data_IF_096453929975
#
_entry.id   IF_096453929975
#
_cell.length_a   1.000
_cell.length_b   1.000
_cell.length_c   1.000
_cell.angle_alpha   90.00
_cell.angle_beta   90.00
_cell.angle_gamma   90.00
#
_symmetry.space_group_name_H-M   'P 1'
#
loop_
_entity.id
_entity.type
_entity.pdbx_description
1 polymer ?
#
# COMPACT_ATOMS: atom_id res chain seq x y z
N UNK A 1 -10.57 -37.57 5.86
CA UNK A 1 -9.68 -36.75 4.46
C UNK A 1 -10.72 -36.07 4.51
N UNK A 2 -10.87 -34.83 4.29
CA UNK A 2 -11.90 -33.93 3.71
C UNK A 2 -11.28 -32.94 2.92
N UNK A 3 -11.50 -33.33 1.45
CA UNK A 3 -10.87 -32.34 0.40
C UNK A 3 -12.20 -30.92 1.05
N UNK A 4 -10.85 -29.43 0.29
CA UNK A 4 -11.75 -28.82 0.16
C UNK A 4 -12.76 -28.81 -0.67
N UNK A 5 -13.63 -28.25 -0.82
CA UNK A 5 -14.96 -28.35 -2.04
C UNK A 5 -14.37 -27.75 -3.36
N UNK A 6 -14.53 -28.37 -4.40
CA UNK A 6 -14.30 -27.24 -5.47
C UNK A 6 -14.85 -25.64 -5.30
N UNK A 7 -14.14 -24.71 -5.98
CA UNK A 7 -14.49 -23.92 -6.06
C UNK A 7 -15.60 -23.62 -6.44
N UNK A 8 -16.34 -23.98 -7.45
CA UNK A 8 -17.29 -23.71 -8.05
C UNK A 8 -18.70 -23.58 -7.60
N UNK A 9 -18.84 -24.83 -6.78
CA UNK A 9 -19.87 -24.99 -5.33
C UNK A 9 -20.18 -23.83 -4.26
N UNK A 10 -19.62 -23.23 -4.32
CA UNK A 10 -19.74 -21.72 -3.58
C UNK A 10 -19.80 -20.49 -4.06
N UNK A 11 -19.82 -20.30 -5.02
CA UNK A 11 -19.89 -19.23 -5.84
C UNK A 11 -21.56 -18.40 -6.14
N UNK A 12 -21.92 -19.99 -5.84
CA UNK A 12 -23.61 -19.39 -6.16
C UNK A 12 -24.27 -18.78 -5.19
N UNK A 13 -23.84 -18.87 -3.55
CA UNK A 13 -24.84 -18.87 -2.41
C UNK A 13 -23.74 -17.42 -2.29
N UNK A 14 -22.67 -16.53 -2.35
CA UNK A 14 -22.25 -15.17 -2.33
C UNK A 14 -23.01 -14.25 -2.41
N UNK A 15 -23.15 -13.10 -1.50
CA UNK A 15 -24.07 -12.06 -2.22
C UNK A 15 -23.03 -10.86 -2.59
N UNK A 16 -21.98 -11.17 -3.22
CA UNK A 16 -20.75 -9.86 -3.77
C UNK A 16 -21.45 -9.34 -4.91
N UNK A 17 -21.48 -7.78 -5.13
CA UNK A 17 -21.64 -7.55 -6.11
C UNK A 17 -21.12 -7.61 -7.22
N UNK A 18 -21.87 -7.65 -8.54
CA UNK A 18 -21.73 -8.38 -9.54
C UNK A 18 -20.29 -7.77 -10.13
N UNK A 19 -20.13 -6.39 -9.63
CA UNK A 19 -18.73 -5.74 -10.41
C UNK A 19 -17.55 -5.95 -9.86
N UNK A 20 -17.74 -6.66 -8.56
CA UNK A 20 -16.39 -6.36 -7.48
C UNK A 20 -15.77 -7.75 -8.05
N UNK A 21 -16.76 -9.34 -8.33
CA UNK A 21 -16.34 -10.46 -8.85
C UNK A 21 -15.91 -10.17 -10.06
N UNK A 22 -16.20 -9.65 -10.50
CA UNK A 22 -15.83 -9.36 -12.49
C UNK A 22 -14.12 -8.57 -12.09
N UNK A 23 -14.21 -7.65 -11.48
CA UNK A 23 -12.82 -7.02 -11.76
C UNK A 23 -11.68 -8.00 -10.86
N UNK A 24 -12.49 -8.76 -9.84
CA UNK A 24 -11.27 -10.03 -9.32
C UNK A 24 -11.24 -11.20 -10.12
N UNK A 25 -11.68 -11.49 -10.79
CA UNK A 25 -11.64 -12.52 -11.87
C UNK A 25 -10.96 -12.33 -12.84
N UNK A 26 -10.69 -10.86 -13.24
CA UNK A 26 -10.46 -10.23 -14.36
C UNK A 26 -8.58 -9.75 -13.82
N UNK A 27 -8.65 -9.43 -12.83
CA UNK A 27 -7.46 -8.98 -11.70
C UNK A 27 -6.49 -10.18 -11.62
N UNK A 28 -7.19 -11.27 -10.96
CA UNK A 28 -6.26 -12.51 -11.00
C UNK A 28 -5.82 -13.27 -12.28
N UNK A 29 -6.46 -13.30 -13.00
CA UNK A 29 -6.55 -13.76 -14.54
C UNK A 29 -5.22 -12.77 -15.40
N UNK A 30 -5.19 -11.46 -14.90
CA UNK A 30 -4.18 -10.54 -16.07
C UNK A 30 -2.98 -10.34 -14.54
N UNK A 31 -2.96 -10.33 -13.29
CA UNK A 31 -1.88 -9.89 -12.95
C UNK A 31 -0.04 -10.76 -13.26
N UNK A 32 -0.53 -11.81 -13.39
CA UNK A 32 0.78 -12.36 -13.44
C UNK A 32 1.51 -12.46 -14.65
N UNK A 33 0.57 -11.96 -16.05
CA UNK A 33 1.34 -11.56 -16.99
C UNK A 33 1.26 -9.90 -17.09
N UNK A 34 0.50 -9.06 -16.44
CA UNK A 34 1.47 -8.09 -16.08
C UNK A 34 2.44 -7.99 -15.44
N UNK A 35 2.36 -8.15 -14.45
CA UNK A 35 4.42 -8.59 -13.79
C UNK A 35 5.08 -8.93 -14.41
N UNK A 36 5.21 -9.79 -15.30
CA UNK A 36 6.39 -10.16 -16.71
C UNK A 36 6.19 -9.23 -17.80
N UNK A 37 5.15 -8.42 -18.06
CA UNK A 37 4.93 -7.41 -19.13
C UNK A 37 5.64 -6.31 -18.64
N UNK A 38 5.15 -5.68 -17.16
CA UNK A 38 6.31 -4.33 -16.52
C UNK A 38 7.50 -4.78 -16.45
N UNK A 39 7.80 -5.89 -15.64
CA UNK A 39 9.23 -6.02 -15.65
C UNK A 39 10.04 -5.91 -16.71
N UNK A 40 9.36 -6.51 -17.89
CA UNK A 40 10.17 -6.86 -19.25
C UNK A 40 10.61 -5.45 -19.82
N UNK A 41 9.39 -4.08 -19.67
CA UNK A 41 9.26 -2.69 -20.34
C UNK A 41 10.48 -2.46 -19.62
N UNK A 42 10.46 -2.50 -17.95
CA UNK A 42 11.43 -2.28 -17.06
C UNK A 42 13.05 -2.28 -17.37
N UNK A 43 13.25 -3.64 -17.76
CA UNK A 43 14.14 -3.84 -18.29
C UNK A 43 14.80 -3.61 -19.75
N UNK A 44 13.51 -3.02 -20.70
CA UNK A 44 13.98 -2.77 -21.61
C UNK A 44 14.74 -0.66 -21.62
N UNK A 45 14.10 -0.47 -20.90
CA UNK A 45 13.69 1.13 -20.47
C UNK A 45 15.19 1.12 -20.18
N UNK A 46 15.38 0.47 -19.21
CA UNK A 46 16.81 0.56 -18.63
C UNK A 46 18.02 0.25 -19.54
N UNK A 47 18.15 -0.43 -20.30
CA UNK A 47 19.03 -0.75 -21.53
C UNK A 47 19.17 0.17 -22.09
N UNK A 48 17.62 0.99 -22.61
CA UNK A 48 17.77 2.40 -23.99
C UNK A 48 17.96 3.61 -23.12
N UNK A 49 17.43 3.78 -22.24
CA UNK A 49 17.35 4.92 -21.65
C UNK A 49 19.00 5.57 -20.82
N UNK A 50 19.55 4.91 -20.37
CA UNK A 50 20.76 4.99 -19.58
C UNK A 50 22.13 4.60 -20.14
N UNK A 51 23.03 4.84 -20.26
CA UNK A 51 24.38 5.11 -20.91
C UNK A 51 24.93 4.11 -19.65
N UNK A 52 25.06 4.90 -18.40
CA UNK A 52 25.58 3.85 -17.29
C UNK A 52 24.66 2.61 -16.93
N UNK A 53 24.92 1.24 -16.56
CA UNK A 53 24.34 0.45 -16.19
C UNK A 53 24.34 0.21 -14.81
N UNK A 54 23.98 1.28 -13.96
CA UNK A 54 23.83 1.27 -12.47
C UNK A 54 23.03 0.39 -11.89
N UNK A 55 23.09 0.14 -10.77
CA UNK A 55 22.20 -0.61 -10.02
C UNK A 55 21.04 0.39 -10.01
N UNK A 56 21.45 1.52 -9.57
CA UNK A 56 19.70 2.85 -8.97
C UNK A 56 18.94 2.87 -10.26
N UNK A 57 19.82 2.94 -11.46
CA UNK A 57 19.00 3.39 -12.99
C UNK A 57 17.89 1.81 -12.88
N UNK A 58 18.07 0.91 -12.61
CA UNK A 58 17.87 -0.38 -13.00
C UNK A 58 16.88 -0.58 -12.17
N UNK A 59 16.95 0.07 -10.43
CA UNK A 59 15.63 -0.02 -9.39
C UNK A 59 14.74 0.96 -9.52
N UNK A 60 15.00 2.03 -10.29
CA UNK A 60 14.24 3.40 -11.04
C UNK A 60 13.34 3.40 -12.19
N UNK A 61 14.19 2.42 -13.22
CA UNK A 61 13.50 2.12 -14.42
C UNK A 61 12.10 1.07 -13.70
N UNK A 62 12.71 0.10 -13.10
CA UNK A 62 11.41 -1.05 -12.80
C UNK A 62 10.70 -0.30 -11.67
N UNK A 63 10.95 0.71 -11.14
CA UNK A 63 9.58 1.22 -9.70
C UNK A 63 9.02 2.16 -10.77
N UNK A 64 9.07 2.90 -11.59
CA UNK A 64 8.74 3.83 -12.77
C UNK A 64 7.84 2.86 -13.44
N UNK A 65 7.95 1.81 -14.17
CA UNK A 65 7.72 0.64 -15.23
C UNK A 65 6.16 0.55 -14.36
N UNK A 66 6.37 -0.58 -13.13
CA UNK A 66 5.58 -0.67 -12.57
C UNK A 66 4.70 0.40 -11.53
N UNK A 67 4.64 1.65 -11.24
CA UNK A 67 3.94 2.81 -10.57
C UNK A 67 3.50 2.78 -12.16
N UNK A 68 3.68 2.97 -13.21
CA UNK A 68 2.91 3.48 -14.35
C UNK A 68 1.91 2.20 -14.63
N UNK A 69 1.81 1.23 -14.52
CA UNK A 69 1.24 -0.22 -15.26
C UNK A 69 0.05 -0.14 -13.94
N UNK A 70 0.87 0.14 -12.72
CA UNK A 70 -0.77 0.31 -11.69
C UNK A 70 -1.36 1.48 -12.36
N UNK A 71 -1.17 2.76 -12.53
CA UNK A 71 -1.71 3.79 -12.69
C UNK A 71 -2.63 3.11 -13.88
N UNK A 72 -2.00 2.39 -15.27
CA UNK A 72 -2.81 1.58 -15.81
C UNK A 72 -4.02 0.95 -15.86
N UNK A 73 -3.65 0.05 -14.74
CA UNK A 73 -4.63 -0.46 -13.96
C UNK A 73 -5.43 0.14 -13.32
N UNK A 74 -5.07 0.77 -12.47
CA UNK A 74 -6.05 2.00 -11.69
C UNK A 74 -7.46 2.52 -12.31
N UNK A 75 -7.16 3.00 -14.14
CA UNK A 75 -8.35 3.07 -14.59
C UNK A 75 -9.28 2.58 -14.72
N UNK A 76 -9.35 0.83 -14.96
CA UNK A 76 -10.67 0.01 -14.82
C UNK A 76 -10.78 -0.51 -13.48
N UNK A 77 -9.88 -0.14 -12.45
CA UNK A 77 -10.14 -0.63 -10.85
C UNK A 77 -11.12 0.21 -10.37
N UNK A 78 -10.66 1.79 -10.49
CA UNK A 78 -11.47 2.77 -10.12
C UNK A 78 -12.91 2.79 -10.70
N UNK A 79 -13.25 2.92 -11.91
CA UNK A 79 -14.51 2.78 -12.94
C UNK A 79 -15.41 1.18 -12.16
N UNK A 80 -14.98 0.16 -12.12
CA UNK A 80 -15.16 -1.07 -11.77
C UNK A 80 -15.44 -1.32 -9.76
N UNK A 81 -14.53 -0.64 -9.83
CA UNK A 81 -14.58 -0.81 -7.77
C UNK A 81 -16.10 -0.14 -7.03
N UNK A 82 -16.56 -1.19 -6.24
CA UNK A 82 -18.34 -1.23 -5.58
C UNK A 82 -18.52 -0.11 -5.38
N UNK A 83 -19.83 -0.23 -4.85
CA UNK A 83 -20.45 1.66 -4.56
C UNK A 83 -19.34 2.45 -2.94
N UNK A 84 -19.00 3.15 -3.78
CA UNK A 84 -17.95 4.27 -2.76
C UNK A 84 -19.23 4.92 -1.64
N UNK A 85 -19.05 5.23 -0.36
CA UNK A 85 -19.54 5.61 0.35
C UNK A 85 -19.60 6.87 0.01
N UNK A 86 -18.52 8.01 -0.06
CA UNK A 86 -18.31 9.07 -0.83
C UNK A 86 -18.30 8.80 -2.42
N UNK A 87 -19.07 9.47 -3.16
CA UNK A 87 -19.61 10.03 -4.49
C UNK A 87 -17.95 10.77 -5.00
N UNK A 88 -17.97 10.10 -5.92
CA UNK A 88 -16.54 10.51 -6.98
C UNK A 88 -16.78 11.92 -7.63
N UNK A 89 -17.80 12.65 -7.28
CA UNK A 89 -17.95 14.14 -7.65
C UNK A 89 -17.56 14.85 -6.48
N UNK A 90 -17.76 14.47 -5.68
CA UNK A 90 -17.16 15.06 -4.57
C UNK A 90 -15.75 15.17 -3.93
N UNK A 91 -15.56 13.72 -4.17
CA UNK A 91 -14.34 13.30 -3.51
C UNK A 91 -12.98 13.86 -4.46
N UNK A 92 -13.15 13.48 -5.76
CA UNK A 92 -12.15 14.06 -6.72
C UNK A 92 -12.05 15.79 -6.85
N UNK A 93 -12.97 16.40 -6.89
CA UNK A 93 -12.61 17.88 -7.28
C UNK A 93 -12.10 17.96 -5.67
N UNK A 94 -12.41 17.37 -4.36
CA UNK A 94 -11.80 18.15 -3.07
C UNK A 94 -10.59 17.77 -3.17
N UNK A 95 -10.03 16.88 -3.49
CA UNK A 95 -8.37 16.19 -3.61
C UNK A 95 -8.06 16.91 -4.40
N UNK A 96 -8.55 17.38 -5.68
CA UNK A 96 -7.66 18.20 -6.89
C UNK A 96 -7.42 20.00 -6.22
N UNK A 97 -8.61 20.50 -5.35
CA UNK A 97 -8.62 21.48 -4.98
C UNK A 97 -7.71 21.49 -3.51
N UNK A 98 -7.71 20.74 -2.95
CA UNK A 98 -6.47 20.54 -2.06
C UNK A 98 -5.08 20.35 -2.55
N UNK A 99 -4.68 19.27 -3.55
CA UNK A 99 -3.36 19.38 -4.09
C UNK A 99 -3.07 20.52 -4.66
N UNK A 100 -3.85 21.93 -5.15
CA UNK A 100 -3.35 22.98 -6.32
C UNK A 100 -3.04 23.67 -4.87
N UNK A 101 -3.81 23.77 -3.48
CA UNK A 101 -3.75 24.37 -2.50
C UNK A 101 -2.51 24.51 -2.07
N UNK A 102 -1.92 23.12 -1.92
CA UNK A 102 -0.20 22.14 -1.92
C UNK A 102 0.23 22.95 -2.44
N UNK A 103 0.12 22.61 -3.83
CA UNK A 103 0.83 23.33 -4.69
C UNK A 103 1.58 24.66 -4.44
N UNK A 104 0.33 25.57 -4.51
CA UNK A 104 0.93 27.23 -3.85
C UNK A 104 1.28 27.23 -2.86
N UNK A 105 1.04 26.52 -1.59
CA UNK A 105 2.00 26.54 -0.10
C UNK A 105 3.74 26.72 -0.62
N UNK A 106 3.44 25.18 -1.29
CA UNK A 106 4.82 24.64 -1.84
C UNK A 106 5.70 25.69 -2.82
N UNK A 107 4.93 26.02 -3.41
CA UNK A 107 5.74 27.54 -4.67
C UNK A 107 6.61 28.65 -3.00
N UNK A 108 5.43 29.43 -2.32
CA UNK A 108 5.57 30.13 -1.41
C UNK A 108 6.54 29.76 -0.42
N UNK A 109 6.68 28.03 0.20
CA UNK A 109 7.76 27.91 0.74
C UNK A 109 9.19 27.57 0.64
N UNK A 110 9.16 27.26 -0.88
CA UNK A 110 10.45 26.80 -1.73
C UNK A 110 10.97 27.05 -2.54
N UNK A 111 10.30 28.38 -3.39
CA UNK A 111 10.65 29.15 -4.67
C UNK A 111 11.34 28.66 -5.66
N UNK A 112 11.71 28.79 -6.11
CA UNK A 112 12.40 28.65 -7.24
C UNK A 112 13.81 28.02 -7.58
N UNK A 113 14.48 27.44 -6.43
CA UNK A 113 15.47 27.51 -6.39
C UNK A 113 15.76 26.11 -6.71
N UNK A 114 17.24 26.22 -7.24
CA UNK A 114 18.07 24.57 -7.70
C UNK A 114 18.02 23.77 -6.87
N UNK A 115 17.29 22.20 -6.94
CA UNK A 115 17.17 21.31 -6.36
C UNK A 115 16.23 21.50 -4.94
N UNK A 116 15.05 22.22 -5.18
CA UNK A 116 14.25 22.20 -4.29
C UNK A 116 12.72 21.01 -5.04
N UNK A 117 11.58 21.02 -3.25
CA UNK A 117 10.64 20.22 -4.04
C UNK A 117 9.98 20.38 -5.13
N UNK A 118 10.53 21.80 -5.71
CA UNK A 118 9.73 22.41 -6.31
C UNK A 118 10.33 21.88 -7.63
N UNK A 119 11.36 21.68 -7.79
CA UNK A 119 12.22 21.04 -9.53
C UNK A 119 11.50 20.02 -9.75
N UNK A 120 11.37 18.52 -8.15
CA UNK A 120 11.17 17.37 -8.70
C UNK A 120 9.32 17.52 -9.13
N UNK A 121 8.42 18.48 -8.52
CA UNK A 121 7.50 18.42 -8.98
C UNK A 121 7.10 18.83 -10.58
N UNK A 122 7.57 19.88 -10.91
CA UNK A 122 7.86 20.36 -12.09
C UNK A 122 7.70 19.05 -13.16
N UNK A 123 8.51 18.23 -13.02
CA UNK A 123 9.03 16.67 -13.64
C UNK A 123 7.25 16.09 -14.85
N UNK A 124 6.35 16.57 -13.58
CA UNK A 124 5.22 15.87 -13.65
C UNK A 124 4.02 16.95 -13.89
N UNK A 125 4.93 17.96 -14.08
CA UNK A 125 4.26 18.79 -15.08
C UNK A 125 4.85 19.02 -16.79
N UNK A 126 6.19 18.56 -16.99
CA UNK A 126 6.62 18.64 -18.21
C UNK A 126 6.23 17.03 -18.84
N UNK A 127 5.70 16.35 -18.07
CA UNK A 127 4.98 15.34 -18.53
C UNK A 127 3.93 15.44 -18.70
N UNK A 128 3.25 16.71 -19.10
CA UNK A 128 1.46 17.14 -19.76
C UNK A 128 1.89 18.44 -20.83
N UNK A 129 3.33 18.72 -21.02
CA UNK A 129 3.77 19.05 -21.72
C UNK A 129 4.17 20.82 -21.61
N UNK A 130 4.54 21.03 -19.88
CA UNK A 130 4.54 22.38 -19.73
C UNK A 130 6.24 22.16 -19.39
N UNK A 131 6.52 22.18 -20.71
CA UNK A 131 8.36 22.70 -20.69
C UNK A 131 8.71 24.67 -20.68
N UNK A 132 9.23 24.32 -19.48
CA UNK A 132 10.12 25.56 -19.55
C UNK A 132 10.40 25.95 -17.24
N UNK A 133 10.80 27.15 -17.07
CA UNK A 133 11.20 27.06 -16.16
C UNK A 133 10.32 27.48 -14.89
N UNK A 134 11.15 26.97 -13.73
CA UNK A 134 10.27 26.32 -12.22
C UNK A 134 9.02 27.85 -12.16
N UNK A 135 7.78 27.39 -12.46
CA UNK A 135 6.86 28.41 -12.41
C UNK A 135 5.72 27.97 -11.47
N UNK A 136 5.06 28.99 -11.24
CA UNK A 136 4.11 28.89 -9.73
C UNK A 136 2.88 27.84 -11.02
N UNK A 137 2.39 28.01 -11.72
CA UNK A 137 1.67 27.33 -12.55
C UNK A 137 2.24 25.80 -12.88
N UNK A 138 3.45 25.57 -13.18
CA UNK A 138 4.03 24.55 -13.50
C UNK A 138 3.99 24.01 -11.91
N UNK A 139 4.52 24.23 -11.13
CA UNK A 139 4.31 23.48 -9.57
C UNK A 139 3.08 22.91 -9.25
N UNK A 140 1.87 24.25 -9.33
CA UNK A 140 0.06 23.72 -9.49
C UNK A 140 -0.30 22.43 -9.95
N UNK A 141 0.02 22.10 -11.82
CA UNK A 141 -0.16 21.46 -12.48
C UNK A 141 0.64 20.19 -12.19
N UNK A 142 2.23 20.12 -11.65
CA UNK A 142 2.44 19.18 -11.45
C UNK A 142 1.79 18.47 -10.27
N UNK A 143 1.83 18.98 -9.03
CA UNK A 143 1.43 18.43 -8.77
C UNK A 143 -0.37 17.75 -8.73
N UNK A 144 -0.88 18.47 -9.13
CA UNK A 144 -2.12 17.58 -9.56
C UNK A 144 -2.01 16.63 -10.63
N UNK A 145 -1.21 16.37 -11.58
CA UNK A 145 -0.74 15.64 -12.02
C UNK A 145 0.02 14.25 -11.15
N UNK A 146 0.99 14.60 -10.44
CA UNK A 146 1.32 13.41 -9.07
C UNK A 146 0.25 13.13 -8.47
N UNK A 147 -1.06 13.73 -8.06
CA UNK A 147 -1.73 13.72 -7.37
C UNK A 147 -2.65 12.78 -8.51
N UNK A 148 -2.56 12.62 -9.45
CA UNK A 148 -3.98 11.79 -10.22
C UNK A 148 -3.02 10.58 -10.66
N UNK A 149 -1.73 10.32 -10.82
CA UNK A 149 -0.88 9.28 -10.60
C UNK A 149 -1.08 8.40 -9.86
N UNK A 150 -0.94 9.02 -8.60
CA UNK A 150 -0.79 8.46 -6.90
C UNK A 150 -2.18 8.04 -7.12
N UNK A 151 -3.64 8.73 -7.07
CA UNK A 151 -4.68 8.07 -7.15
C UNK A 151 -4.95 6.95 -7.98
N UNK A 152 -4.74 6.76 -9.09
CA UNK A 152 -4.58 5.76 -10.26
C UNK A 152 -3.84 4.32 -9.71
N UNK A 153 -2.38 4.97 -9.49
CA UNK A 153 -1.73 3.86 -8.66
C UNK A 153 -2.07 2.89 -7.54
N UNK A 154 -2.94 3.80 -6.93
CA UNK A 154 -3.42 3.21 -5.36
C UNK A 154 -4.42 2.45 -5.71
N UNK A 155 -5.36 2.99 -6.85
CA UNK A 155 -6.54 1.90 -6.85
C UNK A 155 -6.19 0.76 -7.68
N UNK A 156 -5.05 1.00 -8.73
CA UNK A 156 -4.31 -0.05 -8.92
C UNK A 156 -3.95 -1.61 -8.15
N UNK A 157 -2.93 -1.12 -7.00
CA UNK A 157 -2.34 -1.61 -6.05
C UNK A 157 -3.72 -2.19 -5.30
N UNK A 158 -4.61 -1.46 -4.67
CA UNK A 158 -5.68 -2.35 -3.99
C UNK A 158 -6.32 -3.23 -4.54
N UNK A 159 -6.60 -2.43 -5.86
CA UNK A 159 -7.38 -3.82 -5.86
C UNK A 159 -6.91 -5.47 -6.60
N UNK A 160 -5.67 -5.59 -6.75
CA UNK A 160 -4.81 -6.61 -6.73
C UNK A 160 -4.55 -7.12 -5.53
N UNK A 161 -4.15 -6.10 -4.53
CA UNK A 161 -4.28 -6.63 -3.04
C UNK A 161 -5.58 -7.42 -2.63
N UNK A 162 -6.74 -6.29 -2.51
CA UNK A 162 -8.15 -6.86 -2.59
C UNK A 162 -8.83 -8.32 -3.09
N UNK A 163 -8.39 -8.63 -4.38
CA UNK A 163 -8.99 -9.57 -5.02
C UNK A 163 -7.78 -10.76 -4.51
N UNK A 164 -6.55 -10.67 -4.47
CA UNK A 164 -5.82 -11.41 -4.05
C UNK A 164 -6.43 -12.24 -2.64
N UNK A 165 -6.45 -11.37 -1.50
CA UNK A 165 -6.81 -11.45 -0.19
C UNK A 165 -8.03 -12.19 0.01
N UNK A 166 -9.15 -11.39 -0.96
CA UNK A 166 -10.67 -12.32 -1.28
C UNK A 166 -10.65 -13.80 -1.40
N UNK A 167 -10.30 -13.99 -2.43
CA UNK A 167 -9.53 -15.60 -2.38
C UNK A 167 -9.61 -16.05 -2.23
N UNK A 168 -7.91 -16.09 -1.03
CA UNK A 168 -7.15 -16.65 -0.88
C UNK A 168 -7.23 -16.99 0.73
N UNK A 169 -7.73 -15.43 1.32
CA UNK A 169 -7.24 -15.50 2.89
C UNK A 169 -8.15 -16.71 3.28
N UNK A 170 -9.60 -16.85 3.28
CA UNK A 170 -10.53 -17.99 4.03
C UNK A 170 -9.60 -19.34 4.21
N UNK A 171 -8.76 -19.41 2.97
CA UNK A 171 -7.88 -20.67 3.14
C UNK A 171 -7.03 -20.84 3.90
N UNK A 172 -6.34 -19.60 4.32
CA UNK A 172 -5.92 -19.55 5.22
C UNK A 172 -6.15 -19.88 6.76
N UNK A 173 -6.85 -18.90 6.97
CA UNK A 173 -7.92 -19.66 8.58
C UNK A 173 -8.26 -20.47 8.12
N UNK A 174 -9.06 -21.81 7.38
CA UNK A 174 -9.16 -22.93 7.60
C UNK A 174 -8.13 -23.47 7.64
N UNK A 175 -6.94 -23.53 7.41
CA UNK A 175 -6.08 -24.42 7.27
C UNK A 175 -5.50 -24.49 8.92
N UNK A 176 -5.30 -23.51 9.77
CA UNK A 176 -5.29 -23.51 10.90
C UNK A 176 -6.07 -24.55 11.69
N UNK A 177 -7.38 -24.83 11.47
CA UNK A 177 -8.25 -25.72 11.61
C UNK A 177 -7.94 -27.28 11.50
N UNK A 178 -7.12 -27.17 10.58
CA UNK A 178 -6.87 -29.09 9.65
C UNK A 178 -6.22 -29.70 10.92
N UNK A 179 -6.37 -30.54 11.12
CA UNK A 179 -5.94 -31.75 11.69
C UNK A 179 -4.64 -32.50 11.74
N UNK A 180 -3.98 -32.34 12.22
CA UNK A 180 -1.96 -32.99 12.22
C UNK A 180 -1.57 -31.78 11.51
N UNK A 181 0.06 -32.03 11.42
CA UNK A 181 1.02 -31.42 11.23
C UNK A 181 0.93 -30.99 9.57
N UNK A 182 0.54 -29.84 8.48
CA UNK A 182 0.59 -29.49 7.72
C UNK A 182 1.52 -28.33 7.21
N UNK A 183 2.26 -28.06 6.10
CA UNK A 183 3.40 -27.13 5.47
C UNK A 183 2.59 -26.15 5.62
N UNK A 184 1.06 -26.15 5.22
CA UNK A 184 0.51 -24.86 5.12
C UNK A 184 -0.04 -24.56 6.68
N UNK A 185 -0.26 -25.72 7.59
CA UNK A 185 -0.95 -25.30 8.71
C UNK A 185 0.51 -24.79 9.71
N UNK A 186 1.81 -25.28 9.29
CA UNK A 186 2.98 -24.33 9.73
C UNK A 186 2.94 -22.73 9.11
N UNK A 187 2.68 -22.95 7.71
CA UNK A 187 3.23 -21.57 7.57
C UNK A 187 2.48 -20.69 8.04
N UNK A 188 0.88 -20.85 8.12
CA UNK A 188 -0.16 -20.08 8.55
C UNK A 188 0.40 -19.60 9.86
N UNK A 189 0.32 -20.36 10.61
CA UNK A 189 0.96 -20.24 12.47
C UNK A 189 1.81 -19.58 12.67
N UNK A 190 2.89 -19.29 11.70
CA UNK A 190 4.01 -18.97 11.40
C UNK A 190 3.21 -17.41 11.65
N UNK A 191 3.08 -17.27 9.87
CA UNK A 191 2.61 -16.04 9.36
C UNK A 191 2.21 -15.02 11.22
N UNK A 192 1.05 -15.81 11.49
CA UNK A 192 0.51 -15.23 12.50
C UNK A 192 0.93 -15.02 13.93
N UNK A 193 2.44 -15.46 14.01
CA UNK A 193 2.81 -15.78 15.27
C UNK A 193 2.15 -16.44 15.98
N UNK A 194 1.45 -17.12 16.06
CA UNK A 194 0.76 -18.35 17.21
C UNK A 194 1.65 -19.18 17.62
N UNK A 195 1.87 -19.26 19.37
CA UNK A 195 2.93 -20.21 19.93
C UNK A 195 2.66 -21.57 20.02
N UNK A 196 3.64 -22.32 19.35
CA UNK A 196 3.48 -23.64 19.25
C UNK A 196 2.83 -24.56 20.31
N UNK A 197 2.62 -24.12 21.32
CA UNK A 197 1.57 -24.43 22.72
C UNK A 197 0.16 -24.08 22.42
N UNK A 198 -0.25 -23.59 21.50
CA UNK A 198 -1.95 -23.60 21.35
C UNK A 198 -2.04 -24.11 20.05
N UNK A 199 -3.01 -25.06 20.64
CA UNK A 199 -4.06 -25.61 19.46
C UNK A 199 -5.12 -25.33 19.10
N UNK A 200 -5.09 -24.65 17.93
CA UNK A 200 -6.42 -23.82 17.53
C UNK A 200 -7.21 -24.70 16.80
N UNK A 201 -8.02 -25.15 18.10
CA UNK A 201 -9.74 -26.03 17.65
C UNK A 201 -10.37 -24.49 16.85
N UNK A 202 -10.53 -23.54 16.74
CA UNK A 202 -12.17 -22.90 16.10
C UNK A 202 -11.15 -21.44 15.41
N UNK A 203 -11.39 -20.81 14.72
CA UNK A 203 -11.66 -19.43 14.49
C UNK A 203 -13.10 -18.91 14.40
N UNK A 204 -13.33 -18.05 15.33
CA UNK A 204 -14.02 -16.96 15.40
C UNK A 204 -13.70 -15.73 14.69
N UNK A 205 -14.85 -15.13 14.00
CA UNK A 205 -14.91 -13.78 13.27
C UNK A 205 -16.01 -13.02 13.99
N UNK A 206 -15.54 -11.76 14.78
CA UNK A 206 -16.55 -10.81 14.88
C UNK A 206 -17.24 -9.55 13.83
N UNK A 207 -18.50 -9.97 14.22
CA UNK A 207 -19.68 -9.57 12.98
C UNK A 207 -19.42 -7.86 13.55
N UNK A 208 -19.40 -6.68 12.58
CA UNK A 208 -19.23 -5.41 12.51
C UNK A 208 -20.43 -4.64 12.21
N UNK A 209 -21.21 -4.03 12.94
CA UNK A 209 -22.15 -3.30 12.48
C UNK A 209 -21.94 -1.92 12.50
N UNK A 210 -21.46 -1.60 10.77
CA UNK A 210 -21.92 -0.10 10.32
C UNK A 210 -21.77 -0.22 8.73
N UNK A 211 -23.06 0.62 8.62
CA UNK A 211 -22.77 0.87 6.72
C UNK A 211 -22.06 2.65 6.87
N UNK A 212 -21.71 3.07 7.50
CA UNK A 212 -20.69 4.11 7.74
C UNK A 212 -19.39 4.30 7.28
N UNK A 213 -18.64 5.59 6.76
CA UNK A 213 -17.29 5.35 6.53
C UNK A 213 -16.71 5.39 7.99
N UNK A 214 -15.89 4.18 8.29
CA UNK A 214 -15.01 3.60 9.50
C UNK A 214 -14.15 4.53 9.43
N UNK A 215 -14.07 5.41 10.22
CA UNK A 215 -12.96 6.76 10.41
C UNK A 215 -11.98 5.71 11.24
N UNK A 216 -12.16 4.90 11.92
CA UNK A 216 -11.11 4.26 13.14
C UNK A 216 -9.99 3.35 12.19
N UNK A 217 -10.69 2.50 11.06
CA UNK A 217 -9.92 2.25 9.77
C UNK A 217 -9.15 2.95 8.91
N UNK A 218 -9.79 4.36 8.73
CA UNK A 218 -8.83 5.38 7.68
C UNK A 218 -7.52 5.94 8.50
N UNK A 219 -7.86 6.31 10.03
CA UNK A 219 -6.78 6.52 10.82
C UNK A 219 -5.98 5.69 10.94
N UNK A 220 -5.91 4.17 11.33
CA UNK A 220 -5.03 3.32 11.55
C UNK A 220 -4.79 3.06 10.48
N UNK A 221 -4.93 2.94 8.85
CA UNK A 221 -4.22 3.06 8.17
C UNK A 221 -3.24 3.61 7.90
N UNK A 222 -3.90 4.40 7.76
CA UNK A 222 -2.97 5.89 7.97
C UNK A 222 -1.90 5.95 8.74
N UNK A 223 -1.84 5.72 9.84
CA UNK A 223 -0.85 5.87 11.02
C UNK A 223 0.24 5.15 11.00
N UNK A 224 -0.33 4.14 10.35
CA UNK A 224 0.53 2.62 9.51
C UNK A 224 1.46 2.84 8.00
N UNK A 225 0.83 3.57 7.92
CA UNK A 225 1.57 4.03 6.39
C UNK A 225 2.51 4.60 6.54
N UNK A 226 1.60 6.04 7.29
CA UNK A 226 2.98 6.98 7.42
C UNK A 226 3.95 6.51 8.65
N UNK A 227 3.94 6.09 9.31
CA UNK A 227 4.90 5.55 9.89
C UNK A 227 5.77 4.55 9.07
N UNK A 228 4.97 3.77 8.63
CA UNK A 228 6.24 2.86 7.56
C UNK A 228 6.96 3.93 5.98
N UNK A 229 6.44 4.65 6.20
CA UNK A 229 7.16 5.92 5.07
C UNK A 229 8.17 6.43 5.78
N UNK A 230 8.11 7.30 6.97
CA UNK A 230 8.76 8.11 7.41
C UNK A 230 10.09 6.53 7.97
N UNK A 231 9.73 5.23 8.32
CA UNK A 231 10.45 4.45 8.47
C UNK A 231 11.77 4.20 7.36
N UNK A 232 10.92 4.25 6.06
CA UNK A 232 11.82 4.14 4.71
C UNK A 232 12.40 5.38 4.50
N UNK A 233 12.08 6.38 4.78
CA UNK A 233 12.75 7.77 4.43
C UNK A 233 13.73 7.78 5.35
N UNK A 234 13.30 7.98 6.54
CA UNK A 234 15.08 8.22 7.83
C UNK A 234 15.78 7.47 7.10
N UNK A 235 15.60 6.20 6.83
CA UNK A 235 16.94 5.66 6.45
C UNK A 235 17.66 5.95 5.06
N UNK A 236 16.30 6.64 3.83
CA UNK A 236 17.30 7.12 2.58
C UNK A 236 17.51 8.06 2.77
N UNK A 237 17.02 9.25 3.28
CA UNK A 237 17.21 10.61 3.79
C UNK A 237 18.52 10.98 4.54
N UNK A 238 18.43 9.92 5.66
CA UNK A 238 19.32 10.08 6.72
C UNK A 238 20.80 9.40 6.76
N UNK A 239 20.79 8.57 5.17
CA UNK A 239 22.46 8.02 4.95
C UNK A 239 23.16 8.72 4.27
N UNK A 240 24.13 9.22 4.99
CA UNK A 240 25.34 10.16 4.30
C UNK A 240 26.12 9.44 2.91
N UNK A 241 25.57 8.50 2.24
CA UNK A 241 26.17 7.52 1.25
C UNK A 241 25.36 8.02 0.16
N UNK A 242 24.18 7.78 0.97
CA UNK A 242 22.78 8.53 -0.40
C UNK A 242 22.66 9.66 -0.68
N UNK A 243 23.36 10.50 0.54
CA UNK A 243 22.97 11.73 0.34
C UNK A 243 24.42 12.53 -0.77
N UNK A 244 24.90 11.85 -0.77
CA UNK A 244 26.56 12.41 -1.63
C UNK A 244 26.47 11.68 -2.85
N UNK A 245 26.17 10.47 -3.24
CA UNK A 245 25.91 9.77 -4.17
C UNK A 245 24.40 9.83 -5.35
N UNK A 246 23.69 10.27 -4.57
CA UNK A 246 22.66 9.72 -5.56
C UNK A 246 21.83 11.80 -5.24
N UNK A 247 21.44 12.05 -6.33
CA UNK A 247 20.48 13.63 -6.15
C UNK A 247 19.05 13.54 -6.01
N UNK A 248 18.94 14.85 -5.14
CA UNK A 248 17.41 15.19 -4.60
C UNK A 248 16.31 14.49 -5.50
N UNK A 249 16.49 14.97 -6.65
CA UNK A 249 15.13 14.48 -7.76
C UNK A 249 15.25 12.95 -7.95
N UNK A 250 15.85 12.18 -7.57
CA UNK A 250 15.86 11.04 -7.81
C UNK A 250 15.81 10.41 -6.58
N UNK A 251 16.33 10.69 -5.44
CA UNK A 251 15.78 10.28 -4.10
C UNK A 251 14.23 10.21 -3.93
N UNK A 252 13.83 11.18 -3.86
CA UNK A 252 12.54 11.80 -3.85
C UNK A 252 11.59 10.84 -5.08
N UNK A 253 12.11 10.69 -6.17
CA UNK A 253 10.84 10.25 -7.37
C UNK A 253 11.05 8.39 -6.62
N UNK A 254 12.28 8.02 -5.90
CA UNK A 254 12.58 6.77 -5.56
C UNK A 254 11.92 6.52 -4.55
N UNK A 255 11.18 7.34 -3.86
CA UNK A 255 10.65 7.53 -2.53
C UNK A 255 9.09 7.75 -2.71
N UNK A 256 8.56 8.06 -3.74
CA UNK A 256 7.18 8.20 -4.02
C UNK A 256 7.12 7.29 -4.74
N UNK A 257 7.78 6.40 -5.36
CA UNK A 257 7.19 5.24 -6.34
C UNK A 257 7.64 3.89 -4.89
N UNK A 258 8.33 4.09 -3.87
CA UNK A 258 8.22 2.84 -3.18
C UNK A 258 7.51 3.21 -1.83
N UNK A 259 6.58 4.08 -1.71
CA UNK A 259 5.77 4.76 -0.39
C UNK A 259 4.15 4.37 -1.11
N UNK A 260 4.30 4.04 -3.22
CA UNK A 260 2.97 3.46 -3.36
C UNK A 260 2.82 2.05 -3.18
N UNK A 261 3.58 1.49 -2.44
CA UNK A 261 3.92 0.12 -2.22
C UNK A 261 3.45 -0.67 -0.90
N UNK A 262 4.13 0.97 0.29
CA UNK A 262 3.72 0.82 1.56
C UNK A 262 2.50 0.34 1.89
N UNK A 263 1.37 0.88 1.03
CA UNK A 263 -0.06 0.37 1.05
C UNK A 263 -0.01 -0.97 1.09
N UNK A 264 0.93 -2.24 0.39
CA UNK A 264 0.32 -3.39 0.82
C UNK A 264 0.96 -3.98 1.61
N UNK A 265 1.69 -3.53 2.20
CA UNK A 265 2.08 -4.20 3.73
C UNK A 265 1.08 -3.55 4.92
N UNK A 266 0.33 -2.58 4.99
CA UNK A 266 -0.38 -2.43 5.84
C UNK A 266 -1.59 -2.78 5.53
N UNK A 267 -2.57 -3.28 4.54
CA UNK A 267 -3.34 -3.37 4.51
C UNK A 267 -3.47 -4.78 5.09
N UNK A 268 -2.82 -6.00 4.86
CA UNK A 268 -3.24 -7.18 5.26
C UNK A 268 -3.50 -7.25 6.41
N UNK A 269 -2.89 -6.15 7.43
CA UNK A 269 -2.44 -5.99 9.29
C UNK A 269 -3.96 -5.71 9.56
N UNK A 270 -4.63 -4.55 8.82
CA UNK A 270 -5.89 -3.76 8.92
C UNK A 270 -6.96 -4.47 8.38
N UNK A 271 -6.71 -5.33 7.72
CA UNK A 271 -8.31 -6.20 7.19
C UNK A 271 -8.00 -6.98 8.74
N UNK A 272 -6.96 -8.04 9.09
CA UNK A 272 -6.94 -8.87 10.27
C UNK A 272 -7.39 -8.04 11.75
N UNK A 273 -7.34 -7.08 11.81
CA UNK A 273 -7.98 -6.17 13.21
C UNK A 273 -9.08 -5.56 12.89
N UNK A 274 -9.78 -6.01 11.69
CA UNK A 274 -11.36 -5.66 11.25
C UNK A 274 -12.02 -6.60 10.87
N UNK A 275 -11.25 -8.40 10.31
CA UNK A 275 -12.19 -9.02 10.56
C UNK A 275 -12.45 -9.71 12.65
N UNK A 276 -11.92 -8.92 13.07
CA UNK A 276 -11.73 -9.37 14.38
C UNK A 276 -11.52 -10.90 14.67
N UNK A 277 -10.59 -11.54 14.18
CA UNK A 277 -10.68 -12.90 13.69
C UNK A 277 -9.91 -13.39 14.95
N UNK A 278 -10.36 -14.16 16.13
CA UNK A 278 -9.40 -14.90 16.89
C UNK A 278 -9.22 -16.37 17.04
N UNK A 279 -8.41 -17.17 17.27
CA UNK A 279 -8.08 -18.55 17.40
C UNK A 279 -8.32 -18.64 18.41
N UNK A 280 -9.42 -19.65 18.52
CA UNK A 280 -9.91 -20.56 19.94
C UNK A 280 -9.47 -21.74 20.09
N UNK A 281 -8.57 -22.05 21.60
CA UNK A 281 -8.30 -23.12 21.50
C UNK A 281 -8.35 -23.16 23.38
N UNK A 282 -8.15 -24.47 23.67
CA UNK A 282 -8.10 -25.16 24.61
C UNK A 282 -7.69 -24.18 26.09
N UNK A 283 -6.52 -23.08 25.56
CA UNK A 283 -6.54 -22.32 26.60
C UNK A 283 -7.27 -21.28 27.29
N UNK A 284 -7.10 -20.51 28.34
CA UNK A 284 -8.76 -19.74 28.60
C UNK A 284 -8.47 -18.38 28.31
N UNK A 285 -7.97 -18.05 26.94
CA UNK A 285 -8.16 -16.63 26.78
C UNK A 285 -7.69 -17.38 25.09
N UNK A 286 -8.68 -16.71 24.00
CA UNK A 286 -8.84 -16.64 22.75
C UNK A 286 -7.24 -15.81 22.51
N UNK A 287 -6.44 -16.35 21.34
CA UNK A 287 -5.46 -15.51 20.58
C UNK A 287 -5.67 -14.65 19.79
N UNK A 288 -5.77 -13.49 19.70
CA UNK A 288 -6.18 -12.39 18.72
C UNK A 288 -4.73 -12.48 17.28
N UNK A 289 -5.39 -12.77 16.34
CA UNK A 289 -4.47 -13.09 15.05
C UNK A 289 -3.74 -12.08 14.40
N UNK A 290 -4.33 -11.27 15.35
CA UNK A 290 -3.55 -9.70 14.40
C UNK A 290 -2.53 -9.13 15.13
N UNK A 291 -2.86 -9.24 16.67
CA UNK A 291 -1.71 -8.80 17.05
C UNK A 291 -0.34 -9.50 16.87
N UNK A 292 -0.34 -10.57 16.60
CA UNK A 292 1.06 -11.50 16.06
C UNK A 292 1.33 -11.53 15.06
N UNK A 293 1.01 -10.92 13.97
CA UNK A 293 1.18 -10.55 12.40
C UNK A 293 1.64 -9.38 12.37
N UNK A 294 1.15 -8.43 13.18
CA UNK A 294 1.58 -7.11 13.49
C UNK A 294 2.60 -6.73 14.23
N UNK A 295 3.40 -7.80 15.02
CA UNK A 295 5.02 -7.81 15.94
C UNK A 295 5.62 -8.80 14.98
N UNK A 296 5.15 -9.62 14.14
CA UNK A 296 5.94 -10.11 13.11
C UNK A 296 6.46 -9.59 11.96
N UNK A 297 5.78 -8.00 11.57
CA UNK A 297 5.33 -7.40 10.58
C UNK A 297 6.32 -6.03 11.20
N UNK A 298 6.13 -5.49 12.34
CA UNK A 298 6.79 -3.78 12.30
C UNK A 298 7.60 -4.60 13.92
N UNK A 299 8.52 -4.50 13.93
CA UNK A 299 9.90 -4.23 14.62
C UNK A 299 10.28 -2.34 15.24
N UNK A 300 9.43 -1.92 15.11
CA UNK A 300 9.42 -0.23 15.49
C UNK A 300 10.91 -0.12 16.50
N UNK A 301 11.17 -0.52 17.13
CA UNK A 301 12.09 -0.37 17.66
C UNK A 301 13.46 -0.56 17.24
N UNK A 302 13.64 -1.64 16.43
CA UNK A 302 14.75 -1.58 15.58
C UNK A 302 15.22 -0.24 14.43
N UNK A 303 13.93 0.20 14.30
CA UNK A 303 13.94 1.39 13.23
C UNK A 303 14.27 2.59 14.21
N UNK A 304 13.97 2.81 15.01
CA UNK A 304 14.11 4.41 16.17
C UNK A 304 15.29 3.77 16.27
N UNK A 305 16.23 2.98 17.14
CA UNK A 305 17.43 2.43 16.69
C UNK A 305 18.43 3.04 15.83
N UNK A 306 17.93 2.23 14.59
CA UNK A 306 18.54 3.00 13.16
C UNK A 306 18.39 4.11 12.72
N UNK A 307 17.26 4.93 12.55
CA UNK A 307 17.27 6.22 12.44
C UNK A 307 17.91 7.35 13.36
N UNK A 308 17.58 7.14 14.90
CA UNK A 308 18.81 7.81 15.45
C UNK A 308 20.47 7.35 15.19
N UNK A 309 21.05 6.16 14.68
CA UNK A 309 22.13 5.95 14.79
C UNK A 309 22.51 6.70 13.12
N UNK A 310 21.24 6.68 12.59
CA UNK A 310 21.92 7.47 11.06
C UNK A 310 21.99 8.82 11.53
N UNK A 311 21.10 9.09 11.74
CA UNK A 311 21.17 10.68 12.24
C UNK A 311 22.47 11.07 12.98
N UNK A 312 22.67 9.83 13.71
CA UNK A 312 24.40 10.72 14.66
C UNK A 312 25.65 10.63 13.80
N UNK A 313 25.17 9.49 12.56
CA UNK A 313 26.48 9.25 11.80
C UNK A 313 26.02 10.83 10.70
N UNK A 314 25.33 11.19 10.48
CA UNK A 314 25.06 12.78 9.09
C UNK A 314 25.39 13.41 10.21
N UNK A 315 25.39 13.97 11.64
CA UNK A 315 26.21 14.98 12.07
C UNK A 315 27.69 14.72 12.10
N UNK A 316 28.20 13.39 12.82
CA UNK A 316 29.39 13.55 12.97
C UNK A 316 30.45 13.82 11.13
N UNK A 317 29.40 13.06 10.45
CA UNK A 317 30.09 13.69 8.75
C UNK A 317 30.17 14.82 8.78
N UNK A 318 29.53 15.67 9.25
CA UNK A 318 29.91 17.16 8.82
C UNK A 318 28.96 17.79 7.36
N UNK A 319 27.68 16.78 7.18
CA UNK A 319 26.90 17.45 5.91
C UNK A 319 26.13 18.04 6.49
N UNK A 320 25.29 18.99 5.34
CA UNK A 320 24.96 20.26 5.50
C UNK A 320 23.64 20.44 6.22
N UNK A 321 23.29 20.22 7.63
CA UNK A 321 22.18 20.00 8.22
C UNK A 321 21.08 20.29 7.38
N UNK A 322 21.06 22.06 7.38
CA UNK A 322 20.03 22.76 6.49
C UNK A 322 19.13 21.92 5.45
N UNK A 323 20.15 21.07 4.06
CA UNK A 323 19.75 20.88 3.15
C UNK A 323 19.08 19.77 3.44
N UNK A 324 19.83 18.88 4.56
CA UNK A 324 18.95 17.60 4.72
C UNK A 324 17.65 17.65 5.45
N UNK A 325 17.47 18.92 6.38
CA UNK A 325 16.25 19.35 6.94
C UNK A 325 15.30 19.82 5.70
N UNK A 326 15.41 20.69 5.50
CA UNK A 326 14.32 20.71 4.23
C UNK A 326 14.02 19.90 3.51
N UNK A 327 15.22 19.26 2.92
CA UNK A 327 14.36 17.65 1.86
C UNK A 327 13.66 17.07 2.68
N UNK A 328 14.38 16.63 4.20
CA UNK A 328 13.38 15.86 4.89
C UNK A 328 12.27 16.52 4.74
N UNK A 329 11.79 17.68 5.47
CA UNK A 329 10.48 18.28 5.69
C UNK A 329 9.35 18.42 4.35
N UNK A 330 10.22 18.39 3.22
CA UNK A 330 9.60 18.30 1.55
C UNK A 330 8.99 16.35 2.08
N UNK A 331 9.54 15.99 1.85
CA UNK A 331 9.10 14.71 1.85
C UNK A 331 8.19 13.97 3.23
N UNK A 332 8.36 14.77 4.61
CA UNK A 332 7.20 14.17 5.32
C UNK A 332 6.07 14.58 4.56
N UNK A 333 5.79 15.91 3.83
CA UNK A 333 4.60 16.41 3.69
C UNK A 333 4.01 15.60 1.97
N UNK A 334 4.40 14.91 1.44
CA UNK A 334 4.38 13.82 0.28
C UNK A 334 4.02 12.38 0.85
N UNK A 335 4.41 11.94 2.26
CA UNK A 335 4.45 10.86 2.77
C UNK A 335 3.16 11.51 3.62
N UNK A 336 2.91 12.46 3.81
CA UNK A 336 1.41 12.76 4.66
C UNK A 336 0.15 12.87 3.69
N UNK A 337 0.90 13.07 2.88
CA UNK A 337 -0.54 13.31 1.70
C UNK A 337 -0.89 12.18 0.72
N UNK A 338 0.31 11.51 1.12
CA UNK A 338 -0.08 10.10 -0.02
C UNK A 338 -0.77 8.84 0.79
N UNK A 339 -0.41 9.29 1.99
CA UNK A 339 -0.65 8.01 3.22
C UNK A 339 -2.70 8.64 3.36
N UNK A 340 -2.56 9.84 3.41
CA UNK A 340 -4.07 10.06 3.29
C UNK A 340 -4.81 9.65 1.89
N UNK A 341 -4.66 9.95 1.02
CA UNK A 341 -5.18 9.75 -0.17
C UNK A 341 -4.98 8.01 -0.34
N UNK A 342 -3.88 7.36 -0.21
CA UNK A 342 -4.21 6.16 -0.28
C UNK A 342 -5.01 5.35 0.97
N UNK A 343 -5.36 5.76 2.21
CA UNK A 343 -6.09 5.14 3.58
C UNK A 343 -7.47 6.09 3.41
N UNK A 344 -7.32 7.00 2.62
CA UNK A 344 -8.76 7.65 2.34
C UNK A 344 -9.73 6.50 1.45
N UNK A 345 -8.78 5.80 0.00
CA UNK A 345 -9.31 5.23 -1.41
C UNK A 345 -9.62 3.94 -0.71
N UNK A 346 -8.62 3.61 0.26
CA UNK A 346 -8.90 2.14 0.64
C UNK A 346 -10.20 2.14 2.09
N UNK A 347 -10.42 3.04 2.79
CA UNK A 347 -11.30 2.79 3.92
C UNK A 347 -12.76 3.02 3.03
N UNK A 348 -12.92 4.32 1.95
CA UNK A 348 -14.16 4.88 1.06
C UNK A 348 -14.30 3.69 0.26
N UNK A 349 -14.28 2.66 -0.43
CA UNK A 349 -13.72 2.00 -1.46
C UNK A 349 -13.50 0.34 -1.37
N UNK A 350 -12.69 0.04 -0.62
CA UNK A 350 -12.47 -1.50 -0.70
C UNK A 350 -12.69 -2.32 0.78
N UNK A 351 -12.77 -1.64 1.53
CA UNK A 351 -12.79 -2.16 3.07
C UNK A 351 -13.92 -2.61 3.02
N UNK A 352 -14.55 -1.74 2.58
CA UNK A 352 -16.30 -3.50 2.68
C UNK A 352 -15.96 -4.74 2.35
N UNK A 353 -16.44 -4.41 0.52
CA UNK A 353 -16.60 -5.24 -0.01
C UNK A 353 -15.16 -6.32 -0.16
N UNK A 354 -13.90 -6.40 0.33
CA UNK A 354 -12.88 -7.01 0.75
C UNK A 354 -13.26 -7.59 2.10
N UNK A 355 -13.77 -6.97 3.08
CA UNK A 355 -14.57 -7.52 4.38
C UNK A 355 -15.44 -8.44 4.14
N UNK A 356 -16.31 -7.71 3.88
CA UNK A 356 -18.08 -8.59 3.65
C UNK A 356 -17.74 -10.42 2.97
N UNK A 357 -16.48 -9.65 1.54
CA UNK A 357 -16.57 -11.32 0.90
C UNK A 357 -15.73 -12.37 1.48
N UNK A 358 -14.86 -11.91 2.71
CA UNK A 358 -13.96 -12.66 3.35
C UNK A 358 -14.53 -13.25 4.18
N UNK A 359 -16.29 -12.58 5.04
CA UNK A 359 -16.19 -13.12 6.17
C UNK A 359 -17.70 -13.93 5.48
N UNK A 360 -18.30 -13.75 4.28
CA UNK A 360 -18.89 -14.66 3.86
C UNK A 360 -18.66 -15.89 3.54
N UNK A 361 -17.63 -15.95 2.70
CA UNK A 361 -16.79 -17.39 2.20
C UNK A 361 -16.80 -17.76 3.20
N UNK A 362 -15.99 -17.06 4.26
CA UNK A 362 -15.56 -18.25 5.63
C UNK A 362 -16.71 -18.86 6.23
N UNK A 363 -17.88 -18.16 6.57
CA UNK A 363 -19.30 -18.33 7.02
C UNK A 363 -19.93 -19.76 5.96
N UNK A 364 -19.97 -19.76 4.69
CA UNK A 364 -20.08 -20.70 4.27
C UNK A 364 -19.63 -21.93 4.17
N UNK A 365 -18.16 -21.59 4.05
CA UNK A 365 -17.25 -22.73 4.28
C UNK A 365 -17.57 -23.51 5.55
N UNK A 366 -17.31 -22.97 6.29
CA UNK A 366 -17.42 -23.30 8.44
C UNK A 366 -19.12 -23.96 8.63
N UNK A 367 -19.73 -23.92 7.88
CA UNK A 367 -20.99 -23.83 8.05
C UNK A 367 -20.98 -25.71 7.69
N UNK A 368 -20.61 -25.53 6.55
CA UNK A 368 -20.31 -26.88 5.77
C UNK A 368 -19.30 -27.71 6.22
N UNK A 369 -18.48 -27.43 7.05
CA UNK A 369 -17.47 -28.42 7.54
C UNK A 369 -18.25 -28.67 8.94
N UNK A 370 -18.97 -28.06 10.02
CA UNK A 370 -19.75 -28.15 11.03
C UNK A 370 -20.77 -29.47 10.68
N UNK A 371 -21.67 -29.11 9.60
CA UNK A 371 -22.96 -30.16 8.91
C UNK A 371 -22.28 -31.06 8.39
#
# INVERSE_FOLDING_TARGET
MYAIPPEDDVEGEINEPGNERTLDSAIIRIFPAFVVLFGLIGIAAFIVAWDSHSLGQFIYALGLSYALGFAILGLPAAVLSGPRIVPPFISVPVSFAAAALMGTVLWFVFGDGEESVNDFIMIFAEAVGMDGDISWEGVVVGICVLLAAVILATYGVLAVVCAYFRRNYHRILLSMMKPGESKLKRRSLSLFAVPDIIDVTDVELEPEESGGFSRDVFLRVFKYTVGTGLIIASYLFLNPVFLDTINFTDMMATMVLISLFITVLVIPVSILRSLGAEAVSAAPRPYVLWKGMKAKMFRWWLFVFLMLTLLWICLYTGADTARIFFSYLGYIVFVLCMSAVSSFIYANTFYRGLRDGIADRFAVLHRRRKG
#
